data_IF_957078394758
#
_entry.id   IF_957078394758
#
_cell.length_a   1.000
_cell.length_b   1.000
_cell.length_c   1.000
_cell.angle_alpha   90.00
_cell.angle_beta   90.00
_cell.angle_gamma   90.00
#
_symmetry.space_group_name_H-M   'P 1'
#
loop_
_entity.id
_entity.type
_entity.pdbx_description
1 polymer ?
#
# COMPACT_ATOMS: atom_id res chain seq x y z
N UNK A 1 8.37 -14.31 -1.82
CA UNK A 1 8.71 -12.98 -2.86
C UNK A 1 7.08 -13.57 -3.85
N UNK A 2 7.30 -14.24 -4.22
CA UNK A 2 6.41 -14.90 -5.88
C UNK A 2 5.22 -14.45 -5.19
N UNK A 3 4.36 -15.11 -4.31
CA UNK A 3 3.02 -14.53 -3.78
C UNK A 3 2.93 -13.29 -3.07
N UNK A 4 3.69 -11.90 -3.54
CA UNK A 4 3.60 -10.58 -3.05
C UNK A 4 3.67 -9.91 -4.34
N UNK A 5 4.57 -10.67 -5.12
CA UNK A 5 4.10 -10.31 -6.73
C UNK A 5 2.83 -10.23 -7.42
N UNK A 6 2.72 -12.21 -7.11
CA UNK A 6 1.28 -12.24 -7.54
C UNK A 6 -0.13 -11.65 -7.23
N UNK A 7 0.05 -11.39 -6.36
CA UNK A 7 -1.09 -10.29 -5.13
C UNK A 7 -0.73 -9.05 -5.67
N UNK A 8 0.17 -8.26 -6.60
CA UNK A 8 0.25 -6.79 -6.95
C UNK A 8 -0.05 -7.08 -8.41
N UNK A 9 -0.11 -7.89 -8.97
CA UNK A 9 -0.19 -7.88 -10.38
C UNK A 9 -1.96 -8.20 -10.59
N UNK A 10 -2.26 -8.93 -9.42
CA UNK A 10 -3.42 -9.07 -9.38
C UNK A 10 -4.19 -7.82 -9.37
N UNK A 11 -3.70 -7.17 -8.03
CA UNK A 11 -4.53 -5.87 -7.91
C UNK A 11 -4.07 -4.87 -8.97
N UNK A 12 -3.25 -4.80 -9.94
CA UNK A 12 -3.09 -4.25 -10.84
C UNK A 12 -3.89 -4.80 -11.78
N UNK A 13 -4.96 -5.67 -12.53
CA UNK A 13 -5.46 -5.92 -13.24
C UNK A 13 -6.98 -5.33 -12.39
N UNK A 14 -7.21 -5.78 -11.31
CA UNK A 14 -8.39 -4.99 -10.71
C UNK A 14 -8.37 -3.77 -10.94
N UNK A 15 -7.36 -3.00 -10.87
CA UNK A 15 -7.09 -1.52 -11.23
C UNK A 15 -7.73 -1.05 -12.60
N UNK A 16 -7.03 -1.67 -13.70
CA UNK A 16 -7.55 -1.57 -15.35
C UNK A 16 -8.56 -2.00 -15.01
N UNK A 17 -9.51 -2.73 -14.32
CA UNK A 17 -10.94 -3.19 -14.57
C UNK A 17 -11.95 -1.97 -13.95
N UNK A 18 -11.49 -1.18 -12.44
CA UNK A 18 -11.95 -0.22 -12.13
C UNK A 18 -12.13 0.83 -12.59
N UNK A 19 -10.73 1.01 -13.39
CA UNK A 19 -10.38 2.33 -14.53
C UNK A 19 -11.83 2.23 -15.80
N UNK A 20 -12.03 0.93 -16.18
CA UNK A 20 -12.50 0.85 -17.25
C UNK A 20 -13.82 1.37 -16.93
N UNK A 21 -14.78 0.42 -15.80
CA UNK A 21 -16.25 0.78 -15.60
C UNK A 21 -15.54 2.54 -14.89
N UNK A 22 -14.73 2.56 -14.46
CA UNK A 22 -15.00 4.65 -14.01
C UNK A 22 -14.97 5.45 -15.47
N UNK A 23 -14.34 5.18 -16.08
CA UNK A 23 -14.12 5.53 -17.72
C UNK A 23 -15.62 5.21 -18.83
N UNK A 24 -16.26 4.44 -18.28
CA UNK A 24 -17.66 4.30 -19.05
C UNK A 24 -18.61 4.92 -17.63
N UNK A 25 -18.94 4.65 -16.81
CA UNK A 25 -19.41 5.98 -15.87
C UNK A 25 -19.39 6.86 -15.53
N UNK A 26 -18.46 7.74 -16.04
CA UNK A 26 -18.21 9.07 -16.84
C UNK A 26 -18.78 9.58 -18.10
N UNK A 27 -18.56 8.34 -18.88
CA UNK A 27 -19.08 8.72 -20.52
C UNK A 27 -20.87 9.14 -20.23
N UNK A 28 -21.54 8.30 -19.15
CA UNK A 28 -22.44 7.84 -19.24
C UNK A 28 -23.15 9.51 -18.73
N UNK A 29 -22.21 10.06 -17.57
CA UNK A 29 -23.18 10.96 -17.00
C UNK A 29 -22.66 12.22 -17.68
N UNK A 30 -21.92 12.00 -18.54
CA UNK A 30 -21.46 13.25 -19.61
C UNK A 30 -22.80 13.28 -20.72
N UNK A 31 -23.32 11.75 -21.13
CA UNK A 31 -24.29 11.64 -21.78
C UNK A 31 -26.01 11.82 -21.16
N UNK A 32 -26.13 11.76 -20.13
CA UNK A 32 -27.27 12.31 -19.36
C UNK A 32 -27.19 13.72 -19.14
N UNK A 33 -26.49 13.85 -18.29
CA UNK A 33 -25.96 15.07 -18.28
C UNK A 33 -26.62 16.42 -19.71
N UNK A 34 -25.99 15.75 -20.85
CA UNK A 34 -26.73 16.55 -21.87
C UNK A 34 -27.95 16.09 -22.24
N UNK A 35 -28.46 15.00 -22.12
CA UNK A 35 -30.02 15.01 -22.13
C UNK A 35 -31.21 15.58 -21.47
N UNK A 36 -30.42 15.75 -20.03
CA UNK A 36 -30.78 16.80 -18.95
C UNK A 36 -31.09 17.62 -19.53
N UNK A 37 -29.72 18.53 -20.09
CA UNK A 37 -30.07 19.74 -20.41
C UNK A 37 -31.22 20.42 -21.48
N UNK A 38 -31.14 19.32 -22.26
CA UNK A 38 -32.36 19.08 -23.70
C UNK A 38 -33.55 19.03 -22.60
N UNK A 39 -34.34 18.78 -22.00
CA UNK A 39 -35.59 18.51 -21.54
C UNK A 39 -35.81 17.01 -21.43
N UNK A 40 -35.05 16.01 -22.14
CA UNK A 40 -35.54 15.25 -23.01
C UNK A 40 -35.44 13.50 -21.97
N UNK A 41 -34.59 13.71 -20.11
CA UNK A 41 -34.43 12.51 -19.62
C UNK A 41 -35.00 13.29 -17.93
N UNK A 42 -35.65 12.77 -16.81
CA UNK A 42 -35.63 12.56 -15.53
C UNK A 42 -34.71 12.69 -15.03
N UNK A 43 -34.48 13.96 -14.05
CA UNK A 43 -33.81 14.47 -13.03
C UNK A 43 -33.19 13.05 -11.93
N UNK A 44 -34.02 12.20 -11.55
CA UNK A 44 -33.45 10.97 -10.76
C UNK A 44 -32.69 10.11 -12.25
N UNK A 45 -32.34 10.12 -12.89
CA UNK A 45 -31.64 9.88 -13.72
C UNK A 45 -29.57 10.26 -14.36
N UNK A 46 -29.87 11.59 -14.20
CA UNK A 46 -29.24 12.70 -13.47
C UNK A 46 -28.61 12.30 -12.04
N UNK A 47 -28.91 12.09 -11.03
CA UNK A 47 -28.13 11.58 -10.06
C UNK A 47 -28.05 10.78 -9.84
N UNK A 48 -28.93 9.07 -10.75
CA UNK A 48 -28.27 8.09 -10.54
C UNK A 48 -26.85 8.32 -11.29
N UNK A 49 -26.70 8.53 -12.60
CA UNK A 49 -25.70 8.69 -12.93
C UNK A 49 -24.37 9.22 -12.45
N UNK A 50 -24.72 10.13 -11.75
CA UNK A 50 -23.93 10.97 -10.81
C UNK A 50 -23.06 9.93 -9.84
N UNK A 51 -24.21 9.14 -9.08
CA UNK A 51 -23.63 8.37 -7.81
C UNK A 51 -23.34 7.18 -8.50
N UNK A 52 -23.70 6.88 -9.59
CA UNK A 52 -22.76 5.88 -10.61
C UNK A 52 -21.20 5.97 -10.41
N UNK A 53 -21.00 7.68 -10.76
CA UNK A 53 -19.74 8.01 -11.51
C UNK A 53 -19.18 8.10 -10.14
N UNK A 54 -19.59 8.49 -9.21
CA UNK A 54 -19.01 8.55 -7.61
C UNK A 54 -18.58 7.43 -6.96
N UNK A 55 -19.42 6.13 -7.33
CA UNK A 55 -19.24 4.89 -7.05
C UNK A 55 -17.76 4.35 -7.70
N UNK A 56 -17.89 4.65 -8.69
CA UNK A 56 -16.82 3.95 -10.02
C UNK A 56 -15.58 5.03 -9.24
N UNK A 57 -15.49 6.44 -9.17
CA UNK A 57 -14.30 6.62 -9.05
C UNK A 57 -13.70 6.38 -7.47
N UNK A 58 -14.51 5.96 -6.43
CA UNK A 58 -14.21 5.53 -5.01
C UNK A 58 -13.75 4.11 -4.78
N UNK A 59 -14.77 3.36 -6.21
CA UNK A 59 -13.77 1.78 -6.47
C UNK A 59 -11.97 2.09 -6.64
N UNK A 60 -11.99 2.96 -7.85
CA UNK A 60 -10.98 3.05 -8.42
C UNK A 60 -9.21 3.40 -7.46
N UNK A 61 -9.84 4.63 -6.27
CA UNK A 61 -9.16 5.20 -5.16
C UNK A 61 -9.37 3.61 -4.10
N UNK A 62 -9.94 3.22 -3.88
CA UNK A 62 -9.79 1.76 -3.26
C UNK A 62 -8.63 0.86 -3.49
N UNK A 63 -9.01 0.45 -5.00
CA UNK A 63 -7.52 -0.02 -5.30
C UNK A 63 -6.37 0.17 -5.77
N UNK A 64 -6.38 1.38 -5.76
CA UNK A 64 -5.31 1.91 -5.91
C UNK A 64 -4.48 1.92 -4.57
N UNK A 65 -5.40 2.26 -3.21
CA UNK A 65 -4.89 2.60 -2.11
C UNK A 65 -4.02 0.92 -1.82
N UNK A 66 -4.97 -0.18 -2.11
CA UNK A 66 -4.33 -1.27 -1.87
C UNK A 66 -3.21 -2.01 -2.73
N UNK A 67 -2.98 -1.46 -3.84
CA UNK A 67 -1.86 -1.83 -4.30
C UNK A 67 -0.71 -1.44 -3.88
N UNK A 68 -1.06 0.79 -2.86
CA UNK A 68 -0.15 1.35 -2.58
C UNK A 68 0.44 -0.12 -1.36
N UNK A 69 -0.29 -0.37 -0.57
CA UNK A 69 -0.13 -1.33 0.93
C UNK A 69 0.52 -2.67 0.12
N UNK A 70 0.38 -3.14 -1.15
CA UNK A 70 1.03 -4.61 -1.42
C UNK A 70 2.52 -4.12 -1.56
N UNK A 71 2.89 -3.08 -2.38
CA UNK A 71 3.73 -2.46 -2.80
C UNK A 71 4.80 -2.12 -1.23
N UNK A 72 4.22 -1.78 -0.12
CA UNK A 72 4.70 -1.41 0.76
C UNK A 72 4.81 -2.56 1.52
N UNK A 73 3.89 -3.80 1.45
CA UNK A 73 4.20 -5.64 2.11
C UNK A 73 5.63 -5.93 1.66
N UNK A 74 5.93 -5.38 0.09
CA UNK A 74 6.35 -6.41 -0.77
C UNK A 74 7.96 -5.50 -0.28
N UNK A 75 8.12 -3.99 0.17
CA UNK A 75 9.10 -3.25 0.15
C UNK A 75 9.75 -3.87 1.74
N UNK A 76 8.48 -4.50 2.57
CA UNK A 76 8.70 -5.06 4.04
C UNK A 76 9.24 -6.39 3.56
N UNK A 77 9.17 -7.15 2.94
CA UNK A 77 10.11 -8.17 2.59
C UNK A 77 11.44 -8.41 2.13
N UNK A 78 11.87 -7.11 2.46
CA UNK A 78 13.42 -6.76 2.12
C UNK A 78 13.94 -6.25 3.18
N UNK A 79 14.67 -6.77 4.84
CA UNK A 79 14.96 -5.80 5.32
C UNK A 79 16.54 -5.11 5.08
N UNK A 80 16.58 -3.35 5.07
CA UNK A 80 17.72 -2.79 4.90
C UNK A 80 17.80 -2.45 5.77
N UNK A 81 19.67 -2.78 6.24
CA UNK A 81 20.17 -1.78 7.02
C UNK A 81 19.83 0.01 7.54
N UNK A 82 19.42 0.50 8.36
CA UNK A 82 19.35 1.66 8.63
C UNK A 82 20.61 2.23 8.65
N UNK A 83 21.76 1.63 9.03
CA UNK A 83 22.85 2.45 8.71
C UNK A 83 24.15 1.42 8.54
N UNK A 84 25.36 2.24 7.83
CA UNK A 84 26.62 0.92 7.62
C UNK A 84 27.15 0.47 9.25
N UNK A 85 27.37 -0.86 9.02
CA UNK A 85 27.72 -1.45 10.14
C UNK A 85 28.06 -2.74 10.18
N UNK A 86 28.80 -3.38 11.16
CA UNK A 86 29.15 -4.99 10.87
C UNK A 86 27.97 -5.47 11.56
N UNK A 87 27.72 -6.38 10.77
CA UNK A 87 26.70 -7.46 11.38
C UNK A 87 27.38 -8.20 12.41
N UNK A 88 27.09 -8.24 13.28
CA UNK A 88 27.36 -9.21 14.31
C UNK A 88 26.42 -10.48 15.12
N UNK A 89 25.47 -10.59 14.54
CA UNK A 89 24.43 -11.38 15.04
C UNK A 89 23.51 -11.84 13.53
N UNK A 90 23.08 -12.73 13.36
CA UNK A 90 21.76 -13.30 12.41
C UNK A 90 21.12 -14.08 13.07
N UNK A 91 19.89 -13.86 13.71
CA UNK A 91 19.45 -14.35 14.84
C UNK A 91 18.11 -15.58 14.46
N UNK A 92 18.05 -15.53 12.99
CA UNK A 92 17.15 -16.23 11.94
C UNK A 92 17.86 -16.87 10.99
N UNK A 93 17.46 -18.87 10.76
CA UNK A 93 17.79 -19.48 9.86
C UNK A 93 17.37 -18.68 8.81
N UNK A 94 17.60 -19.23 7.39
CA UNK A 94 17.38 -18.89 6.10
C UNK A 94 16.39 -20.24 6.04
N UNK A 95 14.85 -19.50 5.79
CA UNK A 95 13.50 -20.28 5.49
C UNK A 95 12.59 -20.42 6.94
N UNK A 96 13.72 -19.70 7.86
CA UNK A 96 12.61 -19.97 9.12
C UNK A 96 11.13 -18.64 9.02
N UNK A 97 10.39 -19.28 9.67
CA UNK A 97 9.59 -17.98 9.43
C UNK A 97 9.43 -16.93 10.57
N UNK A 98 9.94 -16.10 10.39
CA UNK A 98 9.85 -14.65 11.57
C UNK A 98 8.02 -13.89 12.08
N UNK A 99 8.07 -13.81 13.39
CA UNK A 99 7.17 -13.08 13.26
C UNK A 99 7.45 -11.65 13.35
N UNK A 100 6.33 -10.42 12.91
CA UNK A 100 6.32 -8.81 12.91
C UNK A 100 7.03 -8.93 14.20
N UNK A 101 8.20 -7.94 14.70
CA UNK A 101 8.91 -7.43 16.14
C UNK A 101 9.84 -7.96 16.43
N UNK A 102 10.14 -9.49 15.95
CA UNK A 102 11.73 -10.41 16.39
C UNK A 102 12.73 -9.74 15.82
N UNK A 103 14.04 -9.39 16.69
CA UNK A 103 15.44 -8.81 16.12
C UNK A 103 15.71 -10.27 15.01
N UNK A 104 16.01 -9.85 13.96
CA UNK A 104 16.15 -10.44 12.94
C UNK A 104 18.18 -10.34 12.76
N UNK A 105 18.62 -9.58 12.62
CA UNK A 105 20.20 -8.91 12.63
C UNK A 105 20.52 -8.24 13.64
N UNK A 106 21.11 -8.14 14.42
CA UNK A 106 22.21 -6.79 15.11
C UNK A 106 23.38 -6.44 14.65
N UNK A 107 23.19 -5.18 14.48
CA UNK A 107 24.59 -4.49 13.65
C UNK A 107 24.41 -3.64 14.59
N UNK A 108 26.00 -3.81 14.47
CA UNK A 108 27.11 -2.57 15.30
C UNK A 108 27.63 -1.92 14.45
N UNK A 109 27.62 -0.20 14.97
CA UNK A 109 28.77 0.57 14.06
C UNK A 109 29.81 0.92 14.98
N UNK A 110 30.86 0.84 14.56
CA UNK A 110 32.34 0.87 15.41
C UNK A 110 32.43 2.69 15.39
N UNK A 111 31.78 3.56 14.98
CA UNK A 111 31.95 4.83 15.12
C UNK A 111 31.79 5.47 16.25
N UNK A 112 30.88 4.86 17.43
CA UNK A 112 30.09 5.67 18.54
C UNK A 112 30.21 4.46 19.69
N UNK A 113 31.09 4.35 20.53
CA UNK A 113 31.26 3.35 21.85
C UNK A 113 30.76 4.36 22.91
N UNK A 114 29.31 3.32 23.34
CA UNK A 114 28.52 4.25 24.54
C UNK A 114 29.19 2.95 26.23
N UNK A 115 29.70 3.51 26.63
CA UNK A 115 30.17 2.91 27.50
C UNK A 115 29.41 3.33 29.19
N UNK A 116 28.81 2.06 29.72
CA UNK A 116 28.23 2.70 31.15
C UNK A 116 28.94 2.11 32.22
N UNK A 117 28.99 2.80 33.09
CA UNK A 117 29.73 2.69 33.96
C UNK A 117 29.15 2.72 35.68
N UNK A 118 28.62 1.95 35.92
CA UNK A 118 28.17 2.34 37.40
C UNK A 118 28.93 2.12 38.41
N UNK A 119 28.81 3.23 38.65
CA UNK A 119 29.85 3.37 39.99
C UNK A 119 28.92 3.10 41.80
N UNK A 120 29.54 2.50 42.12
CA UNK A 120 28.91 1.73 43.50
C UNK A 120 29.32 2.96 43.98
N UNK A 121 28.02 3.75 44.45
CA UNK A 121 28.19 4.79 45.92
C UNK A 121 28.45 4.09 47.03
N UNK A 122 30.06 4.45 47.44
CA UNK A 122 29.91 3.96 48.89
C UNK A 122 31.31 4.15 49.21
N UNK A 123 31.66 5.34 50.16
CA UNK A 123 32.61 5.23 50.84
C UNK A 123 31.74 6.81 52.01
#
# INVERSE_FOLDING_TARGET
>A
KHDYQVSLEELQARMLEAQSAHKLAKAELKRVKQATSDDAIASVNLDRAISSYERSLSAVKVVEKNIQRAKDALRYTTLRAPFTGIVADVSVDPHEQTLPGGSVVSIQQEDSWEVDIDVPENM
#
